data_IF_015312977688
#
_entry.id   IF_015312977688
#
_cell.length_a   1.000
_cell.length_b   1.000
_cell.length_c   1.000
_cell.angle_alpha   90.00
_cell.angle_beta   90.00
_cell.angle_gamma   90.00
#
_symmetry.space_group_name_H-M   'P 1'
#
loop_
_entity.id
_entity.type
_entity.pdbx_description
1 polymer ?
#
# COMPACT_ATOMS: atom_id res chain seq x y z
N UNK A 1 -11.94 -4.78 9.09
CA UNK A 1 -10.69 -3.56 9.63
C UNK A 1 -11.46 -2.00 8.93
N UNK A 2 -11.51 -2.27 8.06
CA UNK A 2 -11.76 -0.65 7.15
C UNK A 2 -12.76 -0.95 6.85
N UNK A 3 -14.09 -1.60 7.57
CA UNK A 3 -15.20 -1.62 6.75
C UNK A 3 -16.54 0.08 7.24
N UNK A 4 -16.72 0.51 6.02
CA UNK A 4 -17.37 1.68 5.98
C UNK A 4 -16.77 2.79 5.47
N UNK A 5 -15.35 2.57 5.63
CA UNK A 5 -13.96 3.54 4.93
C UNK A 5 -13.58 3.44 3.69
N UNK A 6 -13.09 4.34 2.99
CA UNK A 6 -12.55 4.06 1.69
C UNK A 6 -10.85 3.83 2.32
N UNK A 7 -10.01 2.87 1.41
CA UNK A 7 -8.61 2.62 1.44
C UNK A 7 -8.26 2.82 0.57
N UNK A 8 -6.73 3.35 0.54
CA UNK A 8 -5.50 3.42 -0.32
C UNK A 8 -4.75 2.26 0.58
N UNK A 9 -4.09 1.23 -0.72
CA UNK A 9 -3.44 0.08 -0.54
C UNK A 9 -2.49 0.58 -1.37
N UNK A 10 -0.47 0.55 -0.30
CA UNK A 10 0.15 0.38 -0.98
C UNK A 10 1.00 -1.15 -0.64
N UNK A 11 1.71 -1.84 -1.59
CA UNK A 11 2.11 -2.95 -1.51
C UNK A 11 3.55 -2.78 -1.71
N UNK A 12 4.53 -3.27 -1.10
CA UNK A 12 5.84 -2.72 -1.42
C UNK A 12 6.65 -3.79 -0.67
N UNK A 13 8.29 -3.93 -0.58
CA UNK A 13 8.97 -4.49 -0.15
C UNK A 13 10.21 -3.50 0.51
N UNK A 14 10.81 -4.03 1.37
CA UNK A 14 11.77 -3.47 2.10
C UNK A 14 13.17 -3.36 1.22
N UNK A 15 13.55 -4.40 -0.36
CA UNK A 15 14.43 -4.30 -1.48
C UNK A 15 13.95 -3.49 -2.20
N UNK A 16 12.96 -2.91 -2.05
CA UNK A 16 11.73 -2.79 -3.28
C UNK A 16 12.55 -0.90 -3.87
N UNK A 17 13.43 -0.34 -4.22
CA UNK A 17 13.69 0.94 -4.63
C UNK A 17 13.01 1.68 -5.17
N UNK A 18 12.30 1.63 -5.92
CA UNK A 18 10.42 2.13 -6.72
C UNK A 18 9.89 2.49 -5.72
N UNK A 19 9.40 1.65 -4.71
CA UNK A 19 8.84 1.84 -3.70
C UNK A 19 9.37 2.78 -3.10
N UNK A 20 10.42 2.82 -2.19
CA UNK A 20 11.15 3.86 -1.24
C UNK A 20 10.98 5.33 -1.95
N UNK A 21 11.45 5.03 -3.38
CA UNK A 21 11.02 6.56 -4.24
C UNK A 21 9.72 7.21 -3.71
N UNK A 22 8.90 6.51 -3.81
CA UNK A 22 7.57 6.77 -3.81
C UNK A 22 7.12 7.22 -2.21
N UNK A 23 7.57 7.00 -1.63
CA UNK A 23 7.53 6.74 -0.03
C UNK A 23 8.24 9.12 0.07
N UNK A 24 9.11 9.23 -0.72
CA UNK A 24 8.94 10.76 -0.89
C UNK A 24 7.70 11.62 -0.65
N UNK A 25 6.85 10.79 -1.41
CA UNK A 25 5.63 11.73 -1.46
C UNK A 25 4.76 11.48 -0.40
N UNK A 26 5.02 10.60 1.15
CA UNK A 26 4.01 10.39 1.62
C UNK A 26 2.95 11.66 2.25
N UNK A 27 4.06 12.41 2.86
CA UNK A 27 3.23 13.80 3.45
C UNK A 27 2.19 14.43 2.70
N UNK A 28 2.57 14.59 1.22
CA UNK A 28 1.42 15.13 0.11
C UNK A 28 0.29 14.08 0.29
N UNK A 29 0.77 12.63 0.35
CA UNK A 29 -0.49 11.73 0.16
C UNK A 29 -1.17 11.52 1.00
N UNK A 30 -0.64 11.69 2.17
CA UNK A 30 -1.67 11.61 3.94
C UNK A 30 -2.43 12.48 3.70
N UNK A 31 -1.92 13.76 3.37
CA UNK A 31 -2.81 14.92 3.63
C UNK A 31 -4.09 14.55 2.47
N UNK A 32 -3.87 14.24 1.50
CA UNK A 32 -4.85 13.99 0.24
C UNK A 32 -5.96 13.14 0.62
N UNK A 33 -5.65 12.00 1.34
CA UNK A 33 -6.38 10.82 1.63
C UNK A 33 -6.75 11.58 2.84
N UNK A 34 -6.51 12.12 4.22
CA UNK A 34 -7.10 12.65 5.18
C UNK A 34 -8.37 13.53 4.65
N UNK A 35 -7.99 14.55 3.62
CA UNK A 35 -9.00 15.78 3.56
C UNK A 35 -10.25 14.97 2.49
N UNK A 36 -9.76 13.54 2.04
CA UNK A 36 -10.91 12.63 1.29
C UNK A 36 -11.95 11.71 2.02
N UNK A 37 -10.91 11.39 3.32
CA UNK A 37 -11.89 10.60 4.04
C UNK A 37 -11.35 8.89 3.67
N UNK A 38 -10.23 9.19 3.18
CA UNK A 38 -9.29 7.39 2.82
C UNK A 38 -8.65 6.97 4.32
N UNK A 39 -8.74 5.78 4.38
CA UNK A 39 -7.41 5.20 5.00
C UNK A 39 -6.39 4.53 4.43
N UNK A 40 -5.00 4.42 5.17
CA UNK A 40 -3.98 3.95 3.96
C UNK A 40 -3.71 2.76 5.14
N UNK A 41 -3.42 1.91 3.87
CA UNK A 41 -3.08 0.59 4.37
C UNK A 41 -1.35 0.09 3.07
N UNK A 42 -0.58 0.00 4.36
CA UNK A 42 0.83 -0.75 3.32
C UNK A 42 0.84 -2.19 3.57
N UNK A 43 0.56 -3.05 2.52
CA UNK A 43 1.24 -4.31 2.35
C UNK A 43 2.50 -4.69 2.34
N UNK A 44 3.46 -5.31 3.16
CA UNK A 44 4.71 -5.15 2.96
C UNK A 44 4.68 -6.86 2.07
N UNK A 45 5.80 -7.37 0.58
CA UNK A 45 5.76 -8.55 0.65
C UNK A 45 7.14 -9.27 0.93
N UNK A 46 7.57 -8.44 2.21
CA UNK A 46 8.93 -9.14 2.88
C UNK A 46 8.78 -10.23 2.92
N UNK A 47 9.44 -11.28 3.21
CA UNK A 47 9.20 -12.53 4.00
C UNK A 47 9.90 -12.44 5.34
N UNK A 48 9.82 -13.52 5.72
CA UNK A 48 10.28 -13.62 7.43
C UNK A 48 11.27 -13.18 7.84
N UNK A 49 12.43 -13.72 7.01
CA UNK A 49 13.70 -13.41 6.83
C UNK A 49 14.26 -11.88 7.22
N UNK A 50 13.45 -11.27 6.00
CA UNK A 50 13.43 -9.48 6.39
C UNK A 50 12.56 -8.64 7.37
N UNK A 51 11.96 -9.62 7.92
CA UNK A 51 10.91 -8.71 8.96
C UNK A 51 11.43 -7.56 9.85
N UNK A 52 12.91 -7.64 10.34
CA UNK A 52 13.59 -6.89 10.96
C UNK A 52 13.80 -5.46 10.52
N UNK A 53 14.21 -5.73 8.87
CA UNK A 53 14.80 -4.68 8.16
C UNK A 53 13.24 -4.05 7.64
N UNK A 54 12.41 -4.58 7.56
CA UNK A 54 10.52 -3.91 7.45
C UNK A 54 10.65 -3.47 8.44
N UNK A 55 10.47 -3.51 9.58
CA UNK A 55 10.01 -2.87 11.25
C UNK A 55 11.07 -1.26 10.97
N UNK A 56 12.30 -1.81 10.70
CA UNK A 56 13.25 -0.39 11.11
C UNK A 56 12.35 0.90 10.22
N UNK A 57 12.55 -0.14 8.55
CA UNK A 57 11.74 1.60 7.33
C UNK A 57 10.89 1.54 7.78
N UNK A 58 9.76 1.18 8.60
CA UNK A 58 8.98 1.65 8.77
C UNK A 58 8.85 2.81 9.66
N UNK A 59 9.43 3.08 10.79
CA UNK A 59 10.36 3.73 11.50
C UNK A 59 11.25 4.95 11.00
N UNK A 60 11.86 4.63 9.89
CA UNK A 60 12.75 5.51 9.26
C UNK A 60 12.05 6.27 8.39
N UNK A 61 11.04 5.71 7.54
CA UNK A 61 10.12 6.71 6.76
C UNK A 61 8.77 7.44 7.78
N UNK A 62 8.80 6.77 9.08
CA UNK A 62 7.37 7.88 9.13
C UNK A 62 6.13 7.31 8.62
N UNK A 63 6.03 6.22 7.91
CA UNK A 63 4.73 6.08 7.67
C UNK A 63 3.76 6.30 8.49
N UNK A 64 2.49 6.81 7.83
CA UNK A 64 1.23 6.67 8.95
C UNK A 64 0.58 5.86 8.00
N UNK A 65 -0.37 5.24 9.19
CA UNK A 65 -1.37 4.41 8.62
C UNK A 65 -1.42 3.27 9.19
N UNK A 66 -2.10 1.92 8.78
CA UNK A 66 -1.40 0.31 8.82
C UNK A 66 -0.80 -0.13 8.09
N UNK A 67 0.19 -0.80 8.72
CA UNK A 67 1.30 -1.24 8.32
C UNK A 67 1.21 -3.21 9.08
N UNK A 68 1.27 -3.48 7.75
CA UNK A 68 0.98 -5.33 7.53
C UNK A 68 2.46 -6.07 7.17
N UNK A 69 2.79 -6.61 7.49
CA UNK A 69 3.84 -7.87 6.22
C UNK A 69 2.68 -9.18 5.70
N UNK A 70 2.33 -9.65 5.06
CA UNK A 70 2.01 -10.48 4.25
C UNK A 70 2.26 -11.78 4.79
N UNK A 71 1.38 -13.06 5.14
CA UNK A 71 2.20 -14.01 5.66
C UNK A 71 1.51 -14.79 4.09
N UNK A 72 2.41 -15.83 4.10
CA UNK A 72 2.12 -16.95 3.02
C UNK A 72 0.56 -16.83 2.14
N UNK A 73 -0.80 -16.83 3.11
CA UNK A 73 -1.76 -17.04 2.39
C UNK A 73 -2.58 -15.85 1.96
N UNK A 74 -2.00 -14.55 2.21
CA UNK A 74 -2.30 -13.19 2.26
C UNK A 74 -1.26 -12.92 0.76
N UNK A 75 0.01 -13.06 0.80
CA UNK A 75 0.91 -13.34 -0.60
C UNK A 75 0.00 -14.25 -1.96
N UNK A 76 -0.29 -15.38 -1.37
CA UNK A 76 -1.08 -16.00 -2.62
C UNK A 76 -2.06 -15.06 -2.86
N UNK A 77 -3.10 -14.64 -2.16
CA UNK A 77 -4.41 -13.84 -2.39
C UNK A 77 -4.07 -12.76 -3.54
N UNK A 78 -2.85 -12.05 -2.80
CA UNK A 78 -2.31 -11.10 -3.76
C UNK A 78 -1.64 -11.45 -5.15
N UNK A 79 -1.08 -12.60 -4.92
CA UNK A 79 -0.63 -12.99 -6.33
C UNK A 79 -1.97 -13.09 -7.47
N UNK A 80 -2.65 -13.77 -6.71
CA UNK A 80 -4.15 -14.42 -7.69
C UNK A 80 -4.94 -12.87 -8.10
N UNK A 81 -4.80 -11.91 -7.22
CA UNK A 81 -5.80 -10.50 -7.38
C UNK A 81 -5.03 -9.89 -8.69
N UNK A 82 -3.46 -9.95 -8.37
CA UNK A 82 -2.90 -9.35 -9.49
C UNK A 82 -2.55 -9.88 -10.70
N UNK A 83 -3.14 -11.18 -10.84
CA UNK A 83 -3.02 -12.09 -11.99
C UNK A 83 -2.10 -12.33 -12.93
N UNK A 84 -0.66 -12.95 -12.23
CA UNK A 84 0.19 -13.11 -12.77
C UNK A 84 1.08 -13.74 -11.58
N UNK A 85 2.13 -14.72 -11.85
CA UNK A 85 2.85 -15.69 -11.14
C UNK A 85 4.15 -14.50 -10.25
N UNK A 86 4.12 -13.03 -11.45
CA UNK A 86 5.13 -12.68 -11.10
C UNK A 86 4.30 -10.88 -10.49
N UNK A 87 4.73 -10.15 -9.72
CA UNK A 87 3.68 -8.49 -8.72
C UNK A 87 4.89 -7.62 -8.95
N UNK A 88 4.54 -6.95 -10.20
CA UNK A 88 5.29 -5.45 -10.21
C UNK A 88 4.96 -4.93 -8.84
N UNK A 89 6.23 -3.66 -8.04
CA UNK A 89 5.55 -3.36 -6.90
C UNK A 89 6.50 -2.20 -7.09
N UNK A 90 6.13 -0.81 -6.86
CA UNK A 90 5.12 -0.85 -6.01
C UNK A 90 3.75 -0.90 -6.81
N UNK A 91 2.81 -1.17 -6.09
CA UNK A 91 1.43 -1.81 -6.36
C UNK A 91 0.33 -1.29 -5.16
N UNK A 92 -0.46 0.08 -5.82
CA UNK A 92 -1.21 0.85 -5.54
C UNK A 92 -2.34 0.43 -6.05
N UNK A 93 -3.94 0.25 -4.71
CA UNK A 93 -5.30 -0.22 -4.87
C UNK A 93 -5.68 0.28 -4.06
N UNK A 94 -7.37 0.81 -4.60
CA UNK A 94 -8.54 1.38 -3.93
C UNK A 94 -9.17 0.41 -3.73
N UNK A 95 -9.87 0.69 -2.66
CA UNK A 95 -10.99 -0.01 -1.81
C UNK A 95 -12.41 0.86 -1.21
N UNK A 96 -13.46 0.50 -1.88
CA UNK A 96 -14.98 1.28 -1.15
C UNK A 96 -15.00 1.00 -0.26
N UNK A 97 -15.74 1.95 0.40
CA UNK A 97 -16.06 1.81 1.71
C UNK A 97 -17.09 0.39 1.80
N UNK A 98 -17.69 -0.89 0.72
CA UNK A 98 -18.13 -1.72 1.12
C UNK A 98 -17.14 -2.57 0.95
N UNK A 99 -15.90 -2.36 0.85
CA UNK A 99 -14.42 -3.63 0.62
C UNK A 99 -14.51 -4.27 -0.98
N UNK A 100 -15.09 -3.62 -1.27
CA UNK A 100 -14.78 -4.08 -3.26
C UNK A 100 -14.23 -3.07 -3.95
N UNK A 101 -13.19 -3.69 -4.98
CA UNK A 101 -12.49 -3.03 -5.70
C UNK A 101 -12.75 -2.11 -6.45
N UNK A 102 -12.26 -0.69 -6.24
CA UNK A 102 -12.79 0.44 -6.93
C UNK A 102 -11.54 0.76 -8.20
N UNK A 103 -10.30 0.58 -7.52
CA UNK A 103 -9.37 0.98 -8.62
C UNK A 103 -7.95 -0.65 -8.26
N UNK A 104 -8.02 -1.44 -9.31
CA UNK A 104 -7.16 -2.42 -9.05
C UNK A 104 -5.69 -2.13 -9.23
N UNK A 105 -5.20 -1.20 -10.17
CA UNK A 105 -4.26 -0.32 -10.26
C UNK A 105 -4.15 0.95 -10.62
N UNK A 106 -4.09 1.75 -9.49
CA UNK A 106 -4.11 2.88 -8.80
C UNK A 106 -2.96 3.60 -9.13
N UNK A 107 -2.96 4.99 -8.90
CA UNK A 107 -2.09 5.95 -9.21
C UNK A 107 -0.99 5.73 -8.09
N UNK A 108 0.42 5.91 -8.07
CA UNK A 108 1.42 6.07 -6.96
C UNK A 108 1.41 7.24 -6.63
N UNK A 109 1.82 7.43 -5.37
CA UNK A 109 1.68 8.74 -4.28
C UNK A 109 2.10 9.86 -5.20
N UNK A 110 3.35 9.83 -5.84
CA UNK A 110 3.53 10.64 -6.99
C UNK A 110 2.74 10.99 -7.69
N UNK A 111 2.31 10.58 -8.32
CA UNK A 111 0.85 10.93 -9.24
C UNK A 111 -0.41 10.86 -9.09
N UNK A 112 -1.06 10.47 -8.08
CA UNK A 112 -2.10 10.92 -7.37
C UNK A 112 -2.39 12.14 -7.28
N UNK A 113 -3.95 12.76 -7.88
CA UNK A 113 -4.12 13.75 -7.55
C UNK A 113 -5.71 13.88 -7.14
N UNK A 114 -6.39 14.82 -6.10
CA UNK A 114 -7.34 15.46 -5.54
C UNK A 114 -8.69 14.53 -6.40
N UNK A 115 -8.84 14.56 -7.65
CA UNK A 115 -9.57 14.33 -8.53
C UNK A 115 -9.71 13.07 -8.89
N UNK A 116 -8.65 12.01 -8.39
CA UNK A 116 -8.88 10.75 -8.29
C UNK A 116 -9.07 9.56 -7.39
N UNK A 117 -9.45 10.67 -6.34
CA UNK A 117 -9.98 10.08 -4.90
C UNK A 117 -11.51 10.20 -4.79
#
# INVERSE_FOLDING_TARGET
>A
MFKGRKVYIDVWASWCAPCKEEFKHTARLHELLTEKGYEALYISIDNEKNDRKWREMLQGFGLKGRHIRADKGLLKDLYSLYGSESMAIPWNMIIDEEGRIDEKFAKRPSEIQPEDL
#
